data_IF_124376553106
#
_entry.id   IF_124376553106
#
_cell.length_a   1.000
_cell.length_b   1.000
_cell.length_c   1.000
_cell.angle_alpha   90.00
_cell.angle_beta   90.00
_cell.angle_gamma   90.00
#
_symmetry.space_group_name_H-M   'P 1'
#
loop_
_entity.id
_entity.type
_entity.pdbx_description
1 polymer ?
#
# COMPACT_ATOMS: atom_id res chain seq x y z
N UNK A 1 8.10 12.97 -8.45
CA UNK A 1 8.16 11.81 -8.16
C UNK A 1 6.93 11.05 -7.86
N UNK A 2 7.29 9.69 -8.51
CA UNK A 2 6.22 8.93 -8.09
C UNK A 2 5.84 7.99 -7.18
N UNK A 3 4.98 8.06 -6.44
CA UNK A 3 5.08 7.24 -4.73
C UNK A 3 3.83 6.18 -5.06
N UNK A 4 4.02 4.88 -4.73
CA UNK A 4 2.86 4.01 -4.64
C UNK A 4 3.11 3.19 -3.30
N UNK A 5 2.12 3.54 -2.34
CA UNK A 5 1.73 2.60 -1.25
C UNK A 5 1.22 1.12 -1.71
N UNK A 6 1.58 0.18 -1.26
CA UNK A 6 1.59 -1.33 -1.35
C UNK A 6 1.12 -2.10 0.29
N UNK A 7 -0.48 -2.18 0.18
CA UNK A 7 -1.07 -2.36 1.29
C UNK A 7 -1.17 -3.90 0.89
N UNK A 8 -0.47 -4.63 1.70
CA UNK A 8 -1.11 -6.28 1.50
C UNK A 8 -2.30 -6.73 2.41
N UNK A 9 -2.63 -7.26 1.90
CA UNK A 9 -4.39 -7.41 2.81
C UNK A 9 -4.75 -8.75 2.89
N UNK A 10 -4.88 -9.58 4.22
CA UNK A 10 -5.28 -10.59 4.40
C UNK A 10 -6.75 -10.44 5.72
N UNK A 11 -8.01 -10.85 5.00
CA UNK A 11 -8.87 -11.13 5.71
C UNK A 11 -8.93 -9.38 6.83
N UNK A 12 -9.03 -8.60 6.01
CA UNK A 12 -8.51 -7.01 6.88
C UNK A 12 -9.79 -6.11 6.25
N UNK A 13 -11.20 -6.85 6.11
CA UNK A 13 -12.84 -6.03 5.79
C UNK A 13 -13.02 -4.93 6.53
N UNK A 14 -12.24 -5.64 8.01
CA UNK A 14 -13.02 -4.32 9.16
C UNK A 14 -12.01 -2.95 9.26
N UNK A 15 -11.14 -2.92 8.71
CA UNK A 15 -9.89 -1.90 8.52
C UNK A 15 -9.50 -1.47 7.43
N UNK A 16 -9.60 -2.06 6.14
CA UNK A 16 -8.80 -2.24 4.94
C UNK A 16 -9.35 -0.71 4.23
N UNK A 17 -10.80 0.13 4.07
CA UNK A 17 -11.16 1.16 3.88
C UNK A 17 -10.87 2.49 4.75
N UNK A 18 -10.52 2.14 5.94
CA UNK A 18 -10.05 3.13 6.77
C UNK A 18 -8.70 3.54 6.58
N UNK A 19 -8.00 2.11 6.53
CA UNK A 19 -6.68 2.48 5.97
C UNK A 19 -6.40 3.33 4.70
N UNK A 20 -7.04 3.04 3.88
CA UNK A 20 -7.15 3.73 2.20
C UNK A 20 -7.28 5.25 2.40
N UNK A 21 -8.57 5.56 3.25
CA UNK A 21 -8.89 6.55 2.97
C UNK A 21 -7.84 7.55 3.72
N UNK A 22 -7.33 6.93 5.36
CA UNK A 22 -6.53 7.75 5.76
C UNK A 22 -5.11 8.18 5.45
N UNK A 23 -4.73 7.20 4.61
CA UNK A 23 -3.51 7.44 3.39
C UNK A 23 -4.04 8.67 2.84
N UNK A 24 -4.70 8.75 2.22
CA UNK A 24 -5.44 9.74 1.28
C UNK A 24 -5.62 10.66 1.94
N UNK A 25 -5.71 11.21 2.78
CA UNK A 25 -5.95 12.68 3.65
C UNK A 25 -4.46 12.81 4.24
N UNK A 26 -3.99 12.15 4.43
CA UNK A 26 -2.57 12.93 5.01
C UNK A 26 -1.66 12.77 3.94
N UNK A 27 -1.76 12.23 2.57
CA UNK A 27 -0.82 11.87 2.22
C UNK A 27 -1.09 11.85 0.06
N UNK A 28 -1.83 12.90 -0.28
CA UNK A 28 -3.25 13.16 -1.55
C UNK A 28 -2.06 12.61 -2.27
N UNK A 29 -0.92 12.80 -2.39
CA UNK A 29 -0.63 12.47 -3.63
C UNK A 29 0.55 11.70 -4.20
N UNK A 30 0.24 10.28 -3.00
CA UNK A 30 0.40 9.04 -3.12
C UNK A 30 -0.28 7.80 -3.71
N UNK A 31 -0.27 7.30 -5.05
CA UNK A 31 -1.34 6.14 -5.15
C UNK A 31 -0.97 5.23 -4.20
N UNK A 32 -2.27 4.03 -4.35
CA UNK A 32 -2.52 3.51 -3.64
C UNK A 32 -2.59 2.00 -4.72
N UNK A 33 -2.35 0.62 -4.09
CA UNK A 33 -2.54 -0.44 -4.49
C UNK A 33 -2.77 -1.38 -3.70
N UNK A 34 -3.73 -1.80 -3.26
CA UNK A 34 -4.01 -2.97 -2.54
C UNK A 34 -3.51 -4.67 -3.08
N UNK A 35 -3.14 -5.22 -2.37
CA UNK A 35 -2.80 -6.99 -3.01
C UNK A 35 -3.75 -7.11 -2.10
N UNK A 36 -4.63 -7.80 -2.22
CA UNK A 36 -5.67 -9.06 -1.17
C UNK A 36 -4.95 -10.41 -1.71
N UNK A 37 -4.65 -10.96 -0.45
CA UNK A 37 -3.86 -11.93 -0.81
C UNK A 37 -4.54 -12.99 -0.17
N UNK A 38 -5.69 -13.07 -1.31
CA UNK A 38 -6.55 -14.50 -1.50
C UNK A 38 -7.21 -14.46 0.20
N UNK A 39 -8.02 -13.31 0.16
CA UNK A 39 -8.76 -13.19 1.30
C UNK A 39 -10.00 -14.18 1.12
N UNK A 40 -10.72 -14.19 2.39
CA UNK A 40 -12.26 -14.93 2.01
C UNK A 40 -13.14 -14.39 2.80
N UNK A 41 -13.06 -13.27 3.26
CA UNK A 41 -13.65 -12.61 3.10
C UNK A 41 -14.24 -10.81 2.39
N UNK A 42 -14.68 -9.90 3.14
CA UNK A 42 -14.85 -8.62 2.04
C UNK A 42 -13.69 -7.65 1.73
N UNK A 43 -12.37 -8.30 2.32
CA UNK A 43 -11.65 -7.07 1.70
C UNK A 43 -11.39 -6.43 0.58
N UNK A 44 -11.85 -7.65 -0.56
CA UNK A 44 -11.71 -6.60 -2.06
C UNK A 44 -12.78 -5.62 -2.38
N UNK A 45 -13.99 -6.22 -1.38
CA UNK A 45 -14.76 -5.69 -2.25
C UNK A 45 -14.74 -4.21 -1.54
N UNK A 46 -14.52 -4.08 0.17
CA UNK A 46 -13.90 -2.78 0.76
C UNK A 46 -13.22 -2.40 0.29
N UNK A 47 -11.97 -2.95 -0.21
CA UNK A 47 -10.93 -1.79 -1.23
C UNK A 47 -10.96 -1.14 -2.28
N UNK A 48 -12.11 -1.66 -3.15
CA UNK A 48 -12.76 -1.28 -4.22
C UNK A 48 -13.38 -0.33 -3.74
N UNK A 49 -14.66 -0.50 -3.14
CA UNK A 49 -15.37 0.55 -2.42
C UNK A 49 -14.54 1.87 -2.26
N UNK A 50 -13.28 1.90 -1.38
CA UNK A 50 -12.66 2.78 -0.93
C UNK A 50 -11.84 3.60 -2.46
N UNK A 51 -12.15 2.84 -3.93
CA UNK A 51 -11.49 3.66 -5.08
C UNK A 51 -10.08 3.30 -4.98
N UNK A 52 -9.53 2.72 -4.69
CA UNK A 52 -8.15 2.45 -5.12
C UNK A 52 -7.86 1.35 -5.81
N UNK A 53 -6.55 1.05 -6.32
CA UNK A 53 -6.70 -0.42 -7.27
C UNK A 53 -6.13 -1.30 -6.82
N UNK A 54 -7.10 -3.01 -6.79
CA UNK A 54 -6.65 -3.89 -5.98
C UNK A 54 -6.08 -4.52 -6.95
N UNK A 55 -5.07 -5.62 -6.56
CA UNK A 55 -4.62 -7.06 -7.17
C UNK A 55 -5.55 -8.21 -6.52
N UNK A 56 -6.12 -9.03 -6.78
CA UNK A 56 -6.74 -10.08 -5.77
C UNK A 56 -5.82 -11.39 -6.05
N UNK A 57 -5.17 -11.82 -5.41
CA UNK A 57 -4.32 -12.75 -5.34
C UNK A 57 -5.52 -14.42 -5.43
N UNK A 58 -5.51 -15.19 -6.38
CA UNK A 58 -5.85 -16.24 -6.41
C UNK A 58 -5.96 -17.13 -5.04
N UNK A 59 -4.72 -17.51 -4.47
CA UNK A 59 -4.59 -18.04 -3.31
C UNK A 59 -3.41 -17.02 -2.06
N UNK A 60 -3.56 -17.11 -0.96
CA UNK A 60 -2.74 -16.75 -0.09
C UNK A 60 -1.73 -17.35 -0.37
N UNK A 61 -0.70 -16.37 -0.15
CA UNK A 61 0.84 -16.06 -0.69
C UNK A 61 2.02 -16.18 0.90
N UNK A 62 1.10 -15.34 1.82
CA UNK A 62 1.99 -14.58 2.63
C UNK A 62 2.19 -13.40 2.18
N UNK A 63 2.52 -12.83 3.56
CA UNK A 63 2.71 -11.19 3.49
C UNK A 63 4.56 -10.82 2.42
N UNK A 64 4.90 -11.89 2.29
CA UNK A 64 6.30 -11.46 1.62
C UNK A 64 5.72 -11.89 0.28
N UNK A 65 5.15 -12.40 -0.44
CA UNK A 65 4.69 -12.63 -1.73
C UNK A 65 3.36 -11.65 -2.13
N UNK A 66 2.89 -10.81 -1.10
CA UNK A 66 1.60 -10.06 -1.46
C UNK A 66 2.69 -8.66 -1.91
N UNK A 67 3.63 -8.39 -0.63
CA UNK A 67 4.55 -7.79 -0.54
C UNK A 67 4.95 -7.29 -2.59
N UNK A 68 5.47 -8.43 -2.49
CA UNK A 68 6.84 -8.62 -3.77
C UNK A 68 5.94 -8.75 -5.06
N UNK A 69 4.35 -8.69 -5.16
CA UNK A 69 3.32 -8.57 -6.33
C UNK A 69 3.28 -6.49 -6.10
N UNK A 70 3.29 -6.30 -5.11
CA UNK A 70 3.27 -4.87 -5.03
C UNK A 70 4.13 -4.10 -5.49
N UNK A 71 5.62 -4.76 -5.35
CA UNK A 71 6.40 -4.15 -5.90
C UNK A 71 6.98 -3.97 -7.22
N UNK A 72 6.96 -5.38 -7.60
CA UNK A 72 6.35 -5.64 -9.22
C UNK A 72 5.78 -4.86 -9.78
N UNK A 73 4.43 -4.93 -9.51
CA UNK A 73 3.57 -3.77 -10.30
C UNK A 73 3.70 -2.32 -10.04
N UNK A 74 4.47 -2.13 -9.18
CA UNK A 74 5.30 -0.29 -8.91
C UNK A 74 6.13 -0.25 -9.92
N UNK A 75 7.19 -1.40 -10.16
CA UNK A 75 8.17 -1.29 -11.26
C UNK A 75 7.87 -1.19 -12.73
N UNK A 76 6.92 -2.12 -13.40
CA UNK A 76 6.36 -1.92 -14.22
C UNK A 76 5.40 -1.11 -14.89
N UNK A 77 5.16 0.10 -13.87
CA UNK A 77 3.93 0.97 -14.04
C UNK A 77 4.79 1.96 -13.42
N UNK A 78 6.03 2.14 -13.56
CA UNK A 78 6.90 3.51 -13.24
C UNK A 78 7.16 4.22 -12.62
N UNK A 79 6.82 3.64 -10.75
CA UNK A 79 6.78 4.47 -10.31
C UNK A 79 7.93 4.15 -9.63
N UNK A 80 8.66 5.35 -9.03
CA UNK A 80 10.35 5.95 -8.32
C UNK A 80 10.06 5.43 -7.50
N UNK A 81 9.43 4.70 -6.29
CA UNK A 81 9.42 4.37 -4.97
C UNK A 81 8.17 3.84 -4.61
N UNK A 82 7.92 2.38 -3.78
CA UNK A 82 6.93 2.02 -3.39
C UNK A 82 7.50 1.60 -1.71
N UNK A 83 6.38 2.02 -1.23
CA UNK A 83 6.27 1.82 0.56
C UNK A 83 5.24 0.80 0.76
N UNK A 84 5.35 -0.46 1.63
CA UNK A 84 4.58 -0.96 2.64
C UNK A 84 4.02 -0.23 3.68
N UNK A 85 2.88 -0.70 3.74
CA UNK A 85 2.04 0.02 4.69
C UNK A 85 0.96 -1.18 5.12
N UNK A 86 0.65 -1.37 6.42
CA UNK A 86 -0.09 -2.75 7.07
C UNK A 86 -1.70 -2.06 6.95
N UNK A 87 -2.27 -3.29 6.11
CA UNK A 87 -3.68 -2.84 6.06
C UNK A 87 -4.65 -3.29 7.28
N UNK A 88 -3.69 -3.72 8.17
CA UNK A 88 -4.50 -3.81 9.68
C UNK A 88 -4.93 -2.28 10.52
N UNK A 89 -4.54 -0.80 10.00
CA UNK A 89 -4.77 -0.32 10.73
C UNK A 89 -3.99 0.42 12.18
N UNK A 90 -3.10 -0.25 12.41
CA UNK A 90 -2.10 -0.25 13.04
C UNK A 90 -0.82 1.12 13.04
N UNK A 91 -0.69 1.33 12.15
CA UNK A 91 0.47 2.41 11.67
C UNK A 91 -0.60 3.84 12.16
N UNK A 92 0.20 4.95 12.42
CA UNK A 92 0.03 6.13 12.59
C UNK A 92 -0.05 6.84 11.02
N UNK A 93 -1.02 7.47 10.41
CA UNK A 93 -1.10 8.06 9.34
C UNK A 93 -0.05 9.18 9.15
N UNK A 94 0.44 10.19 10.53
CA UNK A 94 1.19 11.07 10.56
C UNK A 94 2.50 10.41 9.62
N UNK A 95 3.01 9.49 10.45
CA UNK A 95 4.24 8.62 10.39
C UNK A 95 4.99 8.24 8.48
N UNK A 96 3.32 8.14 8.23
CA UNK A 96 3.65 7.59 6.52
C UNK A 96 3.63 9.02 5.90
N UNK A 97 3.28 9.59 6.31
CA UNK A 97 3.03 11.29 5.64
C UNK A 97 5.13 11.93 6.06
N UNK A 98 5.13 12.03 7.52
CA UNK A 98 6.64 12.11 7.63
C UNK A 98 7.69 10.95 6.68
N UNK A 99 6.94 10.10 6.84
CA UNK A 99 8.19 9.23 5.84
C UNK A 99 8.30 9.64 4.11
N UNK A 100 7.13 9.68 3.49
CA UNK A 100 7.12 10.69 2.16
C UNK A 100 7.70 11.95 1.96
N UNK A 101 8.22 12.62 3.05
CA UNK A 101 8.23 13.64 2.90
C UNK A 101 9.99 13.82 2.70
N UNK A 102 10.71 12.74 3.97
CA UNK A 102 11.58 11.95 3.78
C UNK A 102 12.21 11.92 2.78
N UNK A 103 11.66 10.60 1.60
CA UNK A 103 11.69 10.48 0.19
C UNK A 103 11.75 11.68 -0.32
N UNK A 104 10.88 12.66 -0.64
CA UNK A 104 10.75 13.29 -1.51
C UNK A 104 12.00 14.31 -1.51
N UNK A 105 12.47 14.71 -0.81
CA UNK A 105 13.61 15.23 -0.03
C UNK A 105 14.94 14.69 -0.12
N UNK A 106 15.12 13.53 -0.76
CA UNK A 106 16.07 12.47 -0.92
C UNK A 106 17.01 12.85 0.44
N UNK A 107 16.37 12.83 1.71
CA UNK A 107 16.72 13.01 3.04
C UNK A 107 17.41 11.50 3.50
N UNK A 108 17.07 10.40 2.82
CA UNK A 108 17.21 9.01 3.55
C UNK A 108 17.15 8.44 1.76
N UNK A 109 17.79 7.44 1.66
CA UNK A 109 18.34 6.04 0.98
C UNK A 109 17.57 5.09 1.01
N UNK A 110 16.48 4.93 0.97
CA UNK A 110 15.37 3.46 1.28
C UNK A 110 14.84 3.17 3.09
N UNK A 111 14.88 4.13 3.55
CA UNK A 111 14.36 3.58 5.05
C UNK A 111 13.56 2.96 5.13
N UNK A 112 12.59 2.83 4.42
CA UNK A 112 11.29 1.64 4.78
C UNK A 112 10.44 1.60 3.04
N UNK A 113 11.00 1.63 2.13
CA UNK A 113 11.11 1.63 0.85
C UNK A 113 11.51 1.08 -0.10
N UNK A 114 11.19 0.63 -1.76
CA UNK A 114 12.54 -0.04 -2.51
C UNK A 114 11.83 1.20 -3.38
N UNK A 115 13.03 1.42 -4.18
CA UNK A 115 13.61 2.93 -5.14
C UNK A 115 13.76 1.50 -6.43
N UNK A 116 13.55 2.25 -7.15
CA UNK A 116 13.20 1.87 -8.71
C UNK A 116 14.32 2.40 -10.03
#
# INVERSE_FOLDING_TARGET
>A
MRILAVIPAYNEEKSIYNVIKSIRLSSPNVDIAVIDDGSKDNTYLEAKRAGCFVIKLAQNLGIGGAVQTGYIYAKENNYDIAIQVDGDGQHNPEDISKLIKIIENNEADMAIGSRF
#
